data_IF_331892690040
#
_entry.id   IF_331892690040
#
_cell.length_a   1.000
_cell.length_b   1.000
_cell.length_c   1.000
_cell.angle_alpha   90.00
_cell.angle_beta   90.00
_cell.angle_gamma   90.00
#
_symmetry.space_group_name_H-M   'P 1'
#
loop_
_entity.id
_entity.type
_entity.pdbx_description
1 polymer ?
#
# COMPACT_ATOMS: atom_id res chain seq x y z
N UNK A 1 -9.14 -23.39 -2.49
CA UNK A 1 -7.96 -23.48 -1.46
C UNK A 1 -6.88 -23.01 -2.27
N UNK A 2 -6.36 -22.87 -0.85
CA UNK A 2 -4.87 -21.89 -1.19
C UNK A 2 -3.41 -22.57 -1.79
N UNK A 3 -2.99 -21.96 -2.94
CA UNK A 3 -2.25 -22.31 -3.80
C UNK A 3 -1.06 -22.62 -3.34
N UNK A 4 -0.15 -24.21 -2.91
CA UNK A 4 1.03 -23.72 -2.49
C UNK A 4 2.34 -22.86 -3.37
N UNK A 5 2.97 -22.16 -2.68
CA UNK A 5 3.92 -21.64 -3.41
C UNK A 5 5.53 -21.89 -3.30
N UNK A 6 5.97 -22.55 -4.01
CA UNK A 6 7.74 -22.69 -4.23
C UNK A 6 8.23 -21.75 -3.25
N UNK A 7 9.27 -22.06 -2.89
CA UNK A 7 10.08 -21.91 -1.83
C UNK A 7 10.96 -20.75 -2.20
N UNK A 8 10.69 -19.59 -2.32
CA UNK A 8 11.44 -18.11 -3.14
C UNK A 8 10.93 -17.92 -4.81
N UNK A 9 9.31 -18.07 -4.45
CA UNK A 9 8.76 -18.09 -5.66
C UNK A 9 8.79 -16.35 -6.00
N UNK A 10 9.20 -16.15 -7.43
CA UNK A 10 9.04 -15.05 -7.81
C UNK A 10 8.27 -15.10 -9.27
N UNK A 11 7.53 -13.91 -9.40
CA UNK A 11 6.48 -13.93 -10.52
C UNK A 11 7.52 -13.56 -11.07
N UNK A 12 7.24 -14.27 -12.85
CA UNK A 12 8.02 -13.99 -14.17
C UNK A 12 7.26 -13.18 -14.95
N UNK A 13 7.70 -12.72 -16.14
CA UNK A 13 6.84 -12.24 -17.01
C UNK A 13 6.57 -13.20 -18.51
N UNK A 14 7.13 -14.39 -18.68
CA UNK A 14 7.25 -15.63 -18.99
C UNK A 14 6.09 -16.49 -18.77
N UNK A 15 5.27 -16.55 -17.57
CA UNK A 15 4.45 -16.85 -17.41
C UNK A 15 3.09 -16.66 -17.35
N UNK A 16 2.07 -17.31 -17.60
CA UNK A 16 0.73 -16.46 -17.95
C UNK A 16 0.68 -15.81 -16.37
N UNK A 17 -0.32 -13.84 -17.14
CA UNK A 17 -0.32 -13.26 -16.41
C UNK A 17 -1.53 -13.75 -15.19
N UNK A 18 -1.30 -13.04 -13.66
CA UNK A 18 -2.25 -13.61 -13.09
C UNK A 18 -2.44 -15.15 -12.56
N UNK A 19 -1.62 -16.22 -12.81
CA UNK A 19 -2.05 -17.46 -12.80
C UNK A 19 -2.41 -17.61 -11.10
N UNK A 20 -2.63 -19.14 -11.09
CA UNK A 20 -3.30 -19.21 -9.31
C UNK A 20 -1.48 -19.12 -8.53
N UNK A 21 -0.39 -19.16 -8.98
CA UNK A 21 0.47 -18.67 -8.16
C UNK A 21 0.83 -17.24 -8.06
N UNK A 22 0.79 -16.53 -8.91
CA UNK A 22 0.88 -15.08 -9.07
C UNK A 22 -0.10 -14.64 -8.13
N UNK A 23 -0.99 -15.21 -8.09
CA UNK A 23 -2.52 -14.16 -7.73
C UNK A 23 -1.94 -14.55 -5.81
N UNK A 24 -1.78 -16.07 -5.47
CA UNK A 24 -0.75 -16.68 -4.48
C UNK A 24 -0.26 -15.63 -3.67
N UNK A 25 0.43 -15.47 -4.76
CA UNK A 25 1.94 -14.54 -4.13
C UNK A 25 1.92 -13.26 -3.81
N UNK A 26 0.71 -12.28 -4.63
CA UNK A 26 0.73 -11.05 -4.43
C UNK A 26 -0.59 -11.11 -3.02
N UNK A 27 -1.69 -11.85 -2.84
CA UNK A 27 -2.27 -12.02 -1.87
C UNK A 27 -1.48 -12.03 -0.41
N UNK A 28 -0.81 -13.07 -0.34
CA UNK A 28 0.28 -13.07 0.72
C UNK A 28 1.11 -11.96 0.88
N UNK A 29 1.59 -11.55 -0.01
CA UNK A 29 2.43 -9.68 -0.30
C UNK A 29 1.90 -8.46 0.63
N UNK A 30 0.74 -8.99 -0.21
CA UNK A 30 -0.52 -7.77 0.75
C UNK A 30 -0.82 -8.12 2.35
N UNK A 31 -0.98 -9.11 2.57
CA UNK A 31 -1.61 -9.83 3.54
C UNK A 31 -0.58 -9.36 4.87
N UNK A 32 0.90 -9.58 4.60
CA UNK A 32 1.59 -9.88 5.31
C UNK A 32 2.29 -7.80 5.14
N UNK A 33 2.11 -7.22 4.64
CA UNK A 33 2.11 -5.73 4.44
C UNK A 33 1.02 -5.35 5.50
N UNK A 34 -0.11 -5.79 5.16
CA UNK A 34 -1.13 -4.98 6.20
C UNK A 34 -0.70 -5.40 7.02
N UNK A 35 -0.20 -6.54 7.78
CA UNK A 35 -0.23 -6.90 8.97
C UNK A 35 1.25 -5.85 10.00
N UNK A 36 2.24 -5.89 8.96
CA UNK A 36 3.08 -5.11 9.11
C UNK A 36 2.90 -3.52 9.81
N UNK A 37 1.95 -2.92 8.86
CA UNK A 37 1.76 -2.00 8.85
C UNK A 37 0.66 -1.84 10.45
N UNK A 38 -0.16 -2.56 10.74
CA UNK A 38 -0.68 -2.75 12.21
C UNK A 38 0.17 -3.14 13.39
N UNK A 39 1.19 -3.60 13.30
CA UNK A 39 2.27 -3.79 14.08
C UNK A 39 3.15 -2.44 14.36
N UNK A 40 3.66 -1.91 13.22
CA UNK A 40 4.65 -0.78 13.41
C UNK A 40 3.44 0.43 13.67
N UNK A 41 1.81 0.68 13.35
CA UNK A 41 0.98 1.65 14.60
C UNK A 41 1.11 1.26 15.73
N UNK A 42 0.65 0.01 16.24
CA UNK A 42 0.92 -0.08 17.73
C UNK A 42 2.04 0.31 18.07
N UNK A 43 3.08 -0.13 17.58
CA UNK A 43 4.75 0.51 18.35
C UNK A 43 4.59 1.77 18.30
N UNK A 44 4.46 2.87 17.38
CA UNK A 44 4.28 4.04 17.57
C UNK A 44 3.17 4.76 18.35
N UNK A 45 2.39 4.02 18.57
CA UNK A 45 1.40 4.56 19.96
C UNK A 45 1.73 4.18 21.11
N UNK A 46 2.16 3.12 21.37
CA UNK A 46 2.86 2.48 22.39
C UNK A 46 4.23 3.50 23.10
N UNK A 47 4.97 3.91 21.98
CA UNK A 47 6.20 4.60 22.16
C UNK A 47 6.03 6.21 22.57
N UNK A 48 4.41 6.47 21.76
CA UNK A 48 4.02 8.23 21.67
C UNK A 48 3.64 8.35 23.19
N UNK A 49 3.12 7.00 24.11
CA UNK A 49 2.46 7.28 24.83
C UNK A 49 3.56 7.28 25.91
N UNK A 50 4.60 5.84 26.20
CA UNK A 50 5.48 5.90 27.26
C UNK A 50 6.66 7.18 26.83
N UNK A 51 6.52 8.63 25.98
CA UNK A 51 7.23 9.40 25.57
C UNK A 51 6.74 10.83 26.21
N UNK A 52 5.31 10.69 26.56
CA UNK A 52 4.48 11.84 27.40
C UNK A 52 4.85 11.61 29.10
N UNK A 53 6.24 12.59 29.31
CA UNK A 53 6.15 13.21 30.67
C UNK A 53 5.92 14.32 30.69
N UNK A 54 4.49 14.77 32.16
CA UNK A 54 4.10 15.64 32.08
C UNK A 54 4.64 17.08 32.84
N UNK A 55 6.09 17.22 32.57
CA UNK A 55 6.33 18.21 33.37
C UNK A 55 7.00 19.31 33.00
N UNK A 56 6.89 20.12 31.57
CA UNK A 56 7.17 21.58 31.08
C UNK A 56 5.93 22.55 30.05
N UNK A 57 5.99 23.32 30.42
CA UNK A 57 5.04 23.92 29.32
C UNK A 57 5.72 24.19 27.56
N UNK A 58 6.72 23.90 27.88
CA UNK A 58 7.60 23.60 26.74
C UNK A 58 7.61 22.41 25.78
N UNK A 59 6.87 21.46 26.48
CA UNK A 59 6.52 19.91 26.45
C UNK A 59 5.37 20.19 25.60
N UNK A 60 4.56 20.99 26.08
CA UNK A 60 2.79 20.89 25.67
C UNK A 60 2.93 21.08 24.19
N UNK A 61 3.62 22.31 23.62
CA UNK A 61 3.87 22.71 21.93
C UNK A 61 4.56 21.31 21.23
N UNK A 62 5.62 21.07 21.84
CA UNK A 62 5.95 19.49 21.33
C UNK A 62 5.30 18.41 21.40
N UNK A 63 4.21 17.89 22.68
CA UNK A 63 3.69 16.91 22.57
C UNK A 63 2.37 17.18 21.47
N UNK A 64 1.98 18.73 21.24
CA UNK A 64 0.98 18.85 20.51
C UNK A 64 1.75 18.40 18.76
N UNK A 65 2.42 18.87 18.74
CA UNK A 65 3.29 18.51 17.46
C UNK A 65 3.32 17.01 17.31
N UNK A 66 4.11 16.58 18.14
CA UNK A 66 3.96 14.84 18.26
C UNK A 66 2.71 14.22 18.39
N UNK A 67 1.50 14.94 18.56
CA UNK A 67 0.16 14.06 18.37
C UNK A 67 -0.68 14.46 17.35
N UNK A 68 -0.25 15.71 15.82
CA UNK A 68 -0.19 15.87 14.63
C UNK A 68 -0.09 15.27 13.99
N UNK A 69 1.51 14.88 14.29
CA UNK A 69 1.99 14.09 13.43
C UNK A 69 1.68 12.42 13.78
N UNK A 70 1.27 12.37 14.77
CA UNK A 70 0.74 10.74 14.98
C UNK A 70 -0.64 10.59 13.87
N UNK A 71 -1.73 11.17 14.28
CA UNK A 71 -2.88 11.46 13.69
C UNK A 71 -2.69 11.72 12.10
N UNK A 72 -1.68 12.23 11.54
CA UNK A 72 -1.12 12.10 10.24
C UNK A 72 -0.52 10.85 9.83
N UNK A 73 0.50 10.39 10.32
CA UNK A 73 0.75 8.81 10.52
C UNK A 73 -0.51 7.63 10.06
N UNK A 74 -0.97 8.00 10.99
CA UNK A 74 -2.53 7.24 11.44
C UNK A 74 -2.98 7.01 9.85
N UNK A 75 -3.65 8.57 9.84
CA UNK A 75 -4.82 8.58 8.41
C UNK A 75 -3.79 8.05 7.26
N UNK A 76 -2.68 8.07 7.29
CA UNK A 76 -1.63 7.82 5.86
C UNK A 76 -2.24 6.09 5.95
N UNK A 77 -1.46 5.80 6.91
CA UNK A 77 -1.52 4.33 7.68
C UNK A 77 -3.32 3.46 7.18
N UNK A 78 -4.17 4.13 7.90
CA UNK A 78 -5.62 3.86 7.02
C UNK A 78 -5.70 3.91 5.58
N UNK A 79 -5.76 4.85 4.73
CA UNK A 79 -5.61 5.32 3.76
C UNK A 79 -4.99 3.85 2.82
N UNK A 80 -3.56 3.86 3.19
CA UNK A 80 -3.14 2.63 2.86
C UNK A 80 -3.42 1.20 2.74
N UNK A 81 -3.84 0.85 4.08
CA UNK A 81 -4.84 -0.20 4.14
C UNK A 81 -5.90 -0.41 3.80
N UNK A 82 -6.99 0.66 3.15
CA UNK A 82 -8.15 0.97 2.26
C UNK A 82 -7.31 0.36 0.88
N UNK A 83 -6.28 0.80 0.49
CA UNK A 83 -6.16 0.36 -0.82
C UNK A 83 -5.62 -1.43 -0.99
N UNK A 84 -5.04 -1.64 0.66
CA UNK A 84 -4.66 -2.93 0.38
C UNK A 84 -5.60 -4.00 0.17
N UNK A 85 -6.71 -3.73 0.98
CA UNK A 85 -8.10 -4.21 0.91
C UNK A 85 -8.84 -4.44 -0.13
N UNK A 86 -8.71 -3.18 -1.12
CA UNK A 86 -9.31 -3.14 -2.03
C UNK A 86 -8.51 -4.04 -3.50
N UNK A 87 -7.36 -4.02 -3.21
CA UNK A 87 -6.21 -4.72 -3.83
C UNK A 87 -6.85 -6.64 -4.06
N UNK A 88 -7.14 -6.37 -2.60
CA UNK A 88 -7.25 -7.69 -2.01
C UNK A 88 -8.50 -8.95 -2.63
N UNK A 89 -9.59 -7.47 -2.38
CA UNK A 89 -11.07 -7.96 -2.78
C UNK A 89 -10.95 -7.93 -5.05
N UNK A 90 -10.29 -7.26 -5.37
CA UNK A 90 -9.74 -7.09 -6.75
C UNK A 90 -9.17 -8.81 -7.37
N UNK A 91 -8.10 -9.25 -6.25
CA UNK A 91 -7.45 -10.44 -6.41
C UNK A 91 -8.67 -11.69 -6.30
N UNK A 92 -9.58 -11.46 -5.56
CA UNK A 92 -11.00 -12.20 -5.32
C UNK A 92 -11.44 -12.10 -6.45
N UNK A 93 -12.51 -11.04 -6.94
CA UNK A 93 -12.78 -10.26 -8.32
C UNK A 93 -12.03 -11.27 -9.68
N UNK A 94 -10.65 -11.26 -9.68
CA UNK A 94 -10.07 -11.76 -10.61
C UNK A 94 -9.94 -10.42 -11.41
N UNK A 95 -9.76 -9.27 -11.32
CA UNK A 95 -9.70 -7.57 -11.88
C UNK A 95 -8.59 -7.61 -11.21
N UNK A 96 -7.66 -7.85 -10.27
CA UNK A 96 -6.32 -7.77 -9.71
C UNK A 96 -5.02 -7.52 -11.15
N UNK A 97 -4.70 -6.58 -11.14
CA UNK A 97 -3.27 -6.62 -11.82
C UNK A 97 -3.39 -6.01 -13.09
N UNK A 98 -4.20 -5.49 -13.36
CA UNK A 98 -5.41 -4.94 -15.27
C UNK A 98 -5.16 -3.26 -14.78
N UNK A 99 -4.70 -2.63 -15.79
CA UNK A 99 -4.71 -0.93 -15.18
C UNK A 99 -6.55 -0.63 -15.39
N UNK A 100 -6.72 0.40 -14.64
CA UNK A 100 -8.07 0.72 -14.63
C UNK A 100 -8.48 1.59 -15.58
N UNK A 101 -7.42 2.48 -16.12
CA UNK A 101 -7.58 3.20 -17.14
C UNK A 101 -7.52 2.72 -18.53
N UNK A 102 -6.68 2.07 -18.69
CA UNK A 102 -6.37 1.00 -19.82
C UNK A 102 -7.12 -0.22 -20.03
N UNK A 103 -7.32 -0.80 -18.86
CA UNK A 103 -7.66 -2.39 -19.11
C UNK A 103 -6.34 -3.07 -19.44
N UNK A 104 -5.31 -2.99 -19.61
CA UNK A 104 -4.13 -4.25 -20.15
C UNK A 104 -3.45 -4.43 -19.30
N UNK A 105 -2.76 -5.18 -18.89
CA UNK A 105 -1.95 -5.90 -17.88
C UNK A 105 -0.90 -4.89 -17.12
N UNK A 106 -0.79 -4.62 -16.18
CA UNK A 106 0.16 -3.96 -15.12
C UNK A 106 1.85 -4.67 -15.61
N UNK A 107 2.43 -3.96 -15.55
CA UNK A 107 4.04 -4.92 -15.51
C UNK A 107 4.13 -5.57 -14.29
N UNK A 108 4.43 -6.95 -14.05
CA UNK A 108 4.86 -7.96 -13.29
C UNK A 108 5.82 -7.06 -12.30
N UNK A 109 6.62 -6.60 -12.64
CA UNK A 109 7.92 -6.12 -11.87
C UNK A 109 7.33 -4.71 -11.13
N UNK A 110 6.54 -4.02 -11.76
CA UNK A 110 5.65 -2.54 -10.99
C UNK A 110 4.89 -3.07 -9.98
N UNK A 111 3.81 -4.32 -10.23
CA UNK A 111 3.41 -4.71 -9.12
C UNK A 111 3.92 -5.00 -7.62
N UNK A 112 4.93 -6.00 -8.27
CA UNK A 112 6.08 -6.54 -7.16
C UNK A 112 6.36 -5.38 -6.08
N UNK A 113 6.82 -4.64 -6.65
CA UNK A 113 7.49 -3.24 -6.04
C UNK A 113 5.93 -2.63 -5.50
N UNK A 114 5.11 -2.48 -5.86
CA UNK A 114 4.38 -1.48 -5.65
C UNK A 114 2.68 -2.29 -5.59
N UNK A 115 2.64 -3.48 -4.84
CA UNK A 115 1.22 -4.35 -4.91
C UNK A 115 -0.08 -3.95 -4.94
N UNK A 116 -0.15 -2.69 -4.52
CA UNK A 116 -1.53 -1.86 -4.85
C UNK A 116 -1.91 -0.95 -5.67
N UNK A 117 -0.73 -0.73 -6.45
CA UNK A 117 -0.60 -0.01 -7.64
C UNK A 117 -2.09 -0.22 -9.25
N UNK A 118 -2.45 0.13 -9.56
CA UNK A 118 -4.02 0.21 -10.03
C UNK A 118 -3.53 1.03 -12.09
N UNK A 119 -2.85 1.69 -12.06
CA UNK A 119 -2.47 1.89 -13.22
C UNK A 119 -1.28 1.66 -13.79
N UNK A 120 -1.49 1.75 -14.78
CA UNK A 120 -0.09 1.21 -15.76
C UNK A 120 1.41 2.81 -15.54
N UNK A 121 2.39 2.39 -15.99
CA UNK A 121 3.26 3.19 -16.00
C UNK A 121 2.92 4.77 -16.87
N UNK A 122 2.27 4.40 -18.52
CA UNK A 122 1.53 5.26 -19.09
C UNK A 122 0.59 5.81 -18.57
N UNK A 123 -0.48 5.31 -17.70
CA UNK A 123 -1.89 5.96 -17.20
C UNK A 123 -0.97 6.83 -15.80
N UNK A 124 -0.32 6.31 -15.33
CA UNK A 124 0.32 7.15 -14.40
C UNK A 124 0.84 8.62 -15.04
N UNK A 125 1.64 8.09 -15.71
CA UNK A 125 2.48 9.52 -16.18
C UNK A 125 1.05 10.38 -17.01
N UNK A 126 0.17 9.59 -17.76
CA UNK A 126 -0.96 11.00 -18.25
C UNK A 126 -1.90 11.23 -17.27
N UNK A 127 -1.85 10.38 -15.62
CA UNK A 127 -2.37 11.02 -15.11
C UNK A 127 -1.63 12.59 -14.13
N UNK A 128 -0.39 12.12 -13.75
CA UNK A 128 0.51 13.38 -13.79
C UNK A 128 0.64 14.22 -14.43
N UNK A 129 0.60 14.20 -15.64
CA UNK A 129 0.68 15.44 -17.04
C UNK A 129 -0.78 16.12 -16.76
N UNK A 130 -2.34 15.23 -16.25
CA UNK A 130 -3.01 16.42 -16.76
C UNK A 130 -3.38 17.07 -14.77
N UNK A 131 -2.95 16.39 -13.80
CA UNK A 131 -2.96 17.21 -12.30
C UNK A 131 -1.92 18.26 -12.83
N UNK A 132 -0.51 18.67 -13.61
CA UNK A 132 -0.20 19.47 -13.87
C UNK A 132 -0.55 20.46 -14.76
N UNK A 133 -1.42 20.41 -15.79
CA UNK A 133 -1.81 21.00 -16.83
C UNK A 133 -3.33 21.81 -15.92
N UNK A 134 -4.00 21.15 -14.87
CA UNK A 134 -4.89 21.73 -14.12
C UNK A 134 -4.52 22.30 -12.87
N UNK A 135 -3.23 22.49 -12.40
CA UNK A 135 -2.92 23.09 -11.46
C UNK A 135 -2.34 24.69 -11.60
N UNK A 136 -1.45 24.60 -13.00
CA UNK A 136 -1.50 25.75 -13.71
C UNK A 136 -2.47 27.22 -14.15
N UNK A 137 -4.10 26.25 -14.37
CA UNK A 137 -4.87 27.29 -14.31
C UNK A 137 -5.00 27.82 -12.75
#
# INVERSE_FOLDING_TARGET
MATKLPKNYKPLKSEKFMNAKQKEYFKLKLENWKKDIFKESKETVENLQDSISPADISDRATQESEKTLELRTRDRQRKLISKIDDALNRIENGTYGYCEVTGEPINIARLDARPVTTLSIEAQEMHERNEKLHSDD
#
